data_IF_901449228237
#
_entry.id   IF_901449228237
#
_cell.length_a   1.000
_cell.length_b   1.000
_cell.length_c   1.000
_cell.angle_alpha   90.00
_cell.angle_beta   90.00
_cell.angle_gamma   90.00
#
_symmetry.space_group_name_H-M   'P 1'
#
loop_
_entity.id
_entity.type
_entity.pdbx_description
1 polymer ?
#
# COMPACT_ATOMS: atom_id res chain seq x y z
N UNK A 1 -6.62 -11.38 -15.35
CA UNK A 1 -6.36 -11.18 -14.12
C UNK A 1 -6.48 -10.04 -13.54
N UNK A 2 -6.99 -9.63 -12.63
CA UNK A 2 -8.05 -8.23 -12.62
C UNK A 2 -6.51 -7.43 -11.20
N UNK A 3 -6.76 -8.50 -10.53
CA UNK A 3 -5.53 -8.46 -9.77
C UNK A 3 -4.34 -7.82 -10.10
N UNK A 4 -3.76 -8.46 -10.86
CA UNK A 4 -2.44 -8.70 -11.78
C UNK A 4 -2.42 -6.70 -11.91
N UNK A 5 -3.09 -6.39 -12.75
CA UNK A 5 -2.97 -4.98 -12.99
C UNK A 5 -2.48 -4.02 -11.57
N UNK A 6 -3.50 -3.96 -10.23
CA UNK A 6 -2.98 -3.48 -9.25
C UNK A 6 -1.99 -3.73 -9.18
N UNK A 7 -1.34 -5.29 -8.51
CA UNK A 7 -0.37 -5.50 -8.33
C UNK A 7 1.03 -4.94 -9.39
N UNK A 8 0.68 -5.25 -10.32
CA UNK A 8 1.66 -4.22 -11.15
C UNK A 8 2.06 -2.82 -10.82
N UNK A 9 0.67 -1.66 -11.18
CA UNK A 9 0.73 -0.56 -10.73
C UNK A 9 1.67 -0.15 -9.40
N UNK A 10 0.93 -1.03 -8.60
CA UNK A 10 1.77 -1.10 -6.74
C UNK A 10 3.06 -1.09 -6.78
N UNK A 11 3.75 -2.43 -7.82
CA UNK A 11 4.68 -2.68 -7.48
C UNK A 11 5.81 -1.39 -8.65
N UNK A 12 5.62 -0.93 -9.30
CA UNK A 12 6.21 0.69 -9.43
C UNK A 12 6.64 1.89 -8.90
N UNK A 13 4.79 2.22 -7.68
CA UNK A 13 4.72 2.32 -6.42
C UNK A 13 6.20 2.11 -5.67
N UNK A 14 5.90 1.01 -5.43
CA UNK A 14 7.40 0.31 -4.43
C UNK A 14 8.42 0.63 -4.79
N UNK A 15 9.04 0.57 -6.28
CA UNK A 15 9.90 1.21 -6.42
C UNK A 15 10.43 2.67 -6.64
N UNK A 16 9.18 3.68 -6.66
CA UNK A 16 9.94 4.72 -6.31
C UNK A 16 9.57 4.95 -4.84
N UNK A 17 9.32 4.57 -4.38
CA UNK A 17 9.39 4.57 -2.81
C UNK A 17 10.46 3.90 -1.87
N UNK A 18 10.97 2.99 -2.74
CA UNK A 18 12.59 2.46 -2.33
C UNK A 18 13.21 3.20 -2.87
N UNK A 19 13.56 3.79 -4.04
CA UNK A 19 14.01 4.93 -4.48
C UNK A 19 14.71 6.01 -3.49
N UNK A 20 13.35 6.72 -3.68
CA UNK A 20 13.19 7.60 -2.55
C UNK A 20 14.29 7.86 -1.28
N UNK A 21 14.43 6.00 -0.61
CA UNK A 21 15.12 6.50 0.78
C UNK A 21 16.38 5.90 -0.08
N UNK A 22 17.01 5.49 -1.02
CA UNK A 22 18.52 5.50 -1.93
C UNK A 22 18.75 7.05 -2.14
N UNK A 23 17.84 7.48 -2.31
CA UNK A 23 18.15 9.30 -2.98
C UNK A 23 18.67 10.13 -1.61
N UNK A 24 17.84 9.61 -0.68
CA UNK A 24 18.15 10.33 1.05
C UNK A 24 19.29 9.99 1.53
N UNK A 25 19.62 8.58 1.40
CA UNK A 25 20.74 7.66 2.39
C UNK A 25 22.12 8.70 1.22
N UNK A 26 21.97 8.88 -0.22
CA UNK A 26 23.07 9.30 -0.78
C UNK A 26 23.53 10.70 -0.92
N UNK A 27 21.94 11.06 -0.46
CA UNK A 27 22.59 12.62 0.31
C UNK A 27 23.24 12.91 1.01
N UNK A 28 22.36 12.23 2.00
CA UNK A 28 23.03 12.85 3.44
C UNK A 28 24.14 11.74 4.12
N UNK A 29 24.44 11.24 3.17
CA UNK A 29 25.39 10.18 3.17
C UNK A 29 25.15 9.07 4.69
N UNK A 30 24.26 8.79 4.54
CA UNK A 30 23.66 7.49 5.86
C UNK A 30 23.59 6.19 5.61
N UNK A 31 24.42 5.41 5.84
CA UNK A 31 24.31 3.85 4.90
C UNK A 31 22.90 3.07 5.80
N UNK A 32 23.16 3.22 7.14
CA UNK A 32 21.62 2.49 8.13
C UNK A 32 21.58 3.50 8.82
N UNK A 33 20.45 3.06 9.48
CA UNK A 33 19.27 3.78 10.58
C UNK A 33 18.69 5.26 9.68
N UNK A 34 17.89 6.15 10.29
CA UNK A 34 18.26 7.35 9.95
C UNK A 34 19.00 8.33 10.01
N UNK A 35 20.07 8.23 10.95
CA UNK A 35 21.36 9.58 10.72
C UNK A 35 20.72 10.11 11.97
N UNK A 36 19.24 10.31 12.44
CA UNK A 36 18.63 11.53 12.71
C UNK A 36 17.84 12.64 11.99
N UNK A 37 18.01 12.43 10.63
CA UNK A 37 17.32 13.20 9.54
C UNK A 37 15.97 12.58 9.33
N UNK A 38 15.09 13.99 9.76
CA UNK A 38 13.74 13.71 10.03
C UNK A 38 13.09 13.04 8.02
N UNK A 39 13.91 13.79 6.71
CA UNK A 39 13.45 13.37 5.71
C UNK A 39 13.52 12.08 5.52
N UNK A 40 14.48 11.41 5.73
CA UNK A 40 15.23 10.05 6.06
C UNK A 40 14.06 9.20 6.31
N UNK A 41 13.71 9.52 7.57
CA UNK A 41 13.27 8.83 8.15
C UNK A 41 11.77 8.63 7.75
N UNK A 42 11.35 10.02 7.21
CA UNK A 42 9.87 9.85 6.43
C UNK A 42 9.71 8.81 4.87
N UNK A 43 10.81 9.17 4.96
CA UNK A 43 11.14 8.08 3.34
C UNK A 43 10.72 6.53 3.94
N UNK A 44 11.93 6.15 4.65
CA UNK A 44 11.76 4.87 5.57
C UNK A 44 10.60 4.45 5.70
N UNK A 45 9.54 5.17 6.51
CA UNK A 45 8.33 4.81 7.00
C UNK A 45 7.28 4.77 5.93
N UNK A 46 7.31 5.21 5.22
CA UNK A 46 6.37 5.48 4.07
C UNK A 46 7.01 3.76 3.05
N UNK A 47 7.75 3.68 2.91
CA UNK A 47 8.53 2.48 2.23
C UNK A 47 8.56 1.09 2.94
N UNK A 48 8.23 1.04 4.45
CA UNK A 48 8.37 0.03 5.31
C UNK A 48 6.85 -0.11 5.75
N UNK A 49 6.33 0.81 5.43
CA UNK A 49 4.31 0.86 5.50
C UNK A 49 3.59 0.04 4.24
N UNK A 50 3.94 0.39 3.35
CA UNK A 50 3.95 0.08 1.85
C UNK A 50 3.90 -1.93 2.33
N UNK A 51 5.53 -1.77 2.06
CA UNK A 51 5.95 -3.46 2.74
C UNK A 51 5.26 -4.06 3.41
N UNK A 52 4.94 -3.19 4.66
CA UNK A 52 4.05 -4.54 5.75
C UNK A 52 2.65 -4.72 5.23
N UNK A 53 1.94 -3.72 4.77
CA UNK A 53 0.35 -4.12 4.34
C UNK A 53 0.30 -4.72 2.92
N UNK A 54 1.28 -3.92 2.05
CA UNK A 54 0.09 -3.70 0.61
C UNK A 54 0.60 -5.47 -0.07
N UNK A 55 1.73 -6.11 0.41
CA UNK A 55 1.41 -8.11 0.00
C UNK A 55 0.65 -8.47 0.35
N UNK A 56 0.58 -7.81 1.75
CA UNK A 56 -1.37 -8.62 2.27
C UNK A 56 -2.18 -8.57 1.73
N UNK A 57 -2.23 -7.73 1.68
CA UNK A 57 -3.71 -6.92 0.55
C UNK A 57 -3.91 -7.65 -0.79
N UNK A 58 -2.69 -7.48 -1.42
CA UNK A 58 -2.77 -8.64 -2.62
C UNK A 58 -2.78 -9.84 -2.94
N UNK A 59 -2.27 -10.26 -2.02
CA UNK A 59 -2.94 -11.33 -1.78
C UNK A 59 -4.48 -12.32 -1.45
N UNK A 60 -5.01 -11.31 -0.46
CA UNK A 60 -6.26 -11.64 -0.26
C UNK A 60 -6.71 -11.26 -1.57
N UNK A 61 -6.48 -10.08 -2.26
CA UNK A 61 -7.51 -9.53 -3.24
C UNK A 61 -7.04 -10.88 -4.59
N UNK A 62 -6.13 -11.31 -4.45
CA UNK A 62 -5.66 -12.71 -5.37
C UNK A 62 -6.27 -13.76 -5.36
N UNK A 63 -6.75 -14.23 -3.95
CA UNK A 63 -7.38 -15.32 -3.20
C UNK A 63 -9.11 -14.98 -3.60
N UNK A 64 -9.11 -13.62 -3.35
CA UNK A 64 -10.86 -13.27 -3.49
C UNK A 64 -11.19 -13.17 -5.12
N UNK A 65 -9.96 -12.88 -6.43
CA UNK A 65 -10.39 -13.17 -7.39
C UNK A 65 -10.50 -15.13 -8.06
N UNK A 66 -9.57 -15.45 -7.46
CA UNK A 66 -9.37 -16.82 -7.97
C UNK A 66 -10.57 -17.75 -7.23
N UNK A 67 -11.22 -16.67 -5.95
CA UNK A 67 -12.72 -17.88 -5.58
C UNK A 67 -13.85 -17.29 -6.25
N UNK A 68 -14.18 -16.63 -7.12
CA UNK A 68 -14.60 -15.94 -7.99
C UNK A 68 -15.49 -14.70 -7.44
N UNK A 69 -14.87 -13.66 -7.17
CA UNK A 69 -15.25 -12.21 -6.85
C UNK A 69 -15.22 -11.38 -8.24
N UNK A 70 -16.77 -11.10 -8.38
CA UNK A 70 -16.86 -9.94 -9.77
C UNK A 70 -16.04 -8.89 -9.86
N UNK A 71 -15.29 -9.17 -11.09
CA UNK A 71 -14.55 -7.61 -11.99
C UNK A 71 -15.04 -6.51 -10.80
N UNK A 72 -16.15 -6.08 -11.12
CA UNK A 72 -16.41 -4.66 -10.10
C UNK A 72 -15.78 -4.23 -9.26
N UNK A 73 -16.20 -5.49 -8.16
CA UNK A 73 -15.73 -5.31 -6.63
C UNK A 73 -13.90 -5.65 -6.65
N UNK A 74 -13.62 -6.06 -7.81
CA UNK A 74 -11.80 -6.63 -8.05
C UNK A 74 -11.78 -4.94 -7.97
N UNK A 75 -11.85 -4.29 -9.24
CA UNK A 75 -11.71 -3.05 -9.40
C UNK A 75 -11.61 -2.09 -8.51
N UNK A 76 -12.63 -2.01 -7.72
CA UNK A 76 -13.23 -1.41 -6.37
C UNK A 76 -12.03 -1.18 -5.50
N UNK A 77 -11.90 -2.70 -5.25
CA UNK A 77 -10.87 -2.71 -4.14
C UNK A 77 -9.64 -2.54 -4.09
N UNK A 78 -9.17 -2.96 -5.51
CA UNK A 78 -7.98 -2.57 -6.12
C UNK A 78 -7.90 -0.83 -6.53
N UNK A 79 -8.33 -0.66 -6.66
CA UNK A 79 -8.16 1.27 -6.50
C UNK A 79 -8.36 1.77 -5.47
N UNK A 80 -9.03 1.15 -4.62
CA UNK A 80 -9.02 1.79 -3.25
C UNK A 80 -7.41 1.42 -2.42
N UNK A 81 -7.14 0.49 -2.64
CA UNK A 81 -5.80 -0.05 -2.47
C UNK A 81 -4.68 0.99 -3.12
N UNK A 82 -5.36 1.20 -4.13
CA UNK A 82 -3.86 2.23 -4.74
C UNK A 82 -3.87 3.68 -4.76
N UNK A 83 -4.63 4.18 -4.37
CA UNK A 83 -5.36 4.97 -3.53
C UNK A 83 -5.20 5.14 -2.31
N UNK A 84 -5.33 4.42 -1.29
CA UNK A 84 -4.84 3.99 -0.26
C UNK A 84 -3.50 4.22 0.29
N UNK A 85 -2.27 3.49 -0.62
CA UNK A 85 -1.26 3.04 -0.59
C UNK A 85 -0.84 5.17 -1.00
N UNK A 86 -1.44 5.56 -2.25
CA UNK A 86 -0.78 6.91 -2.72
C UNK A 86 -0.84 7.60 -1.74
N UNK A 87 -2.31 8.05 -0.85
CA UNK A 87 -2.59 8.79 -0.10
C UNK A 87 -1.48 9.12 1.27
N UNK A 88 -1.23 7.92 1.62
CA UNK A 88 -0.01 7.83 2.75
C UNK A 88 1.16 8.05 2.44
N UNK A 89 1.28 7.45 1.39
CA UNK A 89 2.63 7.77 0.53
C UNK A 89 2.76 9.73 0.92
N UNK A 90 2.03 10.44 0.17
CA UNK A 90 1.82 11.17 -0.19
C UNK A 90 2.12 12.18 1.53
N UNK A 91 0.78 11.88 2.21
CA UNK A 91 0.81 12.34 3.65
C UNK A 91 2.26 12.46 4.62
N UNK A 92 2.59 11.07 4.89
CA UNK A 92 3.75 10.74 5.36
C UNK A 92 4.86 11.60 4.74
N UNK A 93 4.94 11.74 3.79
CA UNK A 93 6.27 12.47 2.62
C UNK A 93 6.43 14.17 3.06
N UNK A 94 5.34 14.63 3.82
CA UNK A 94 5.13 16.07 3.94
C UNK A 94 5.91 16.41 5.26
N UNK A 95 6.24 17.70 5.55
CA UNK A 95 6.90 18.28 6.55
C UNK A 95 6.04 19.57 6.82
N UNK A 96 5.74 20.00 7.48
CA UNK A 96 4.79 19.64 8.49
C UNK A 96 3.76 18.56 7.87
N UNK A 97 3.44 17.57 8.74
CA UNK A 97 2.22 16.64 7.97
C UNK A 97 1.08 17.11 8.05
N UNK A 98 0.02 16.53 7.08
CA UNK A 98 -1.14 16.81 7.16
C UNK A 98 -1.76 15.67 7.12
N UNK A 99 -2.09 15.08 8.67
CA UNK A 99 -2.61 13.56 9.10
C UNK A 99 -3.42 13.14 8.53
N UNK A 100 -4.71 13.67 7.89
CA UNK A 100 -5.89 13.14 7.39
C UNK A 100 -5.24 12.27 6.32
N UNK A 101 -4.42 12.53 5.45
CA UNK A 101 -3.93 11.54 4.29
C UNK A 101 -2.88 10.22 4.92
N UNK A 102 -2.39 10.60 5.87
CA UNK A 102 -1.87 9.01 6.76
C UNK A 102 -3.05 8.33 7.02
N UNK A 103 -4.17 8.84 7.65
CA UNK A 103 -5.39 8.09 8.32
C UNK A 103 -6.16 7.73 6.82
N UNK A 104 -6.61 8.49 5.93
CA UNK A 104 -7.33 8.11 5.04
C UNK A 104 -6.45 6.99 4.21
N UNK A 105 -5.18 6.96 4.04
CA UNK A 105 -4.14 5.43 3.82
C UNK A 105 -4.62 4.39 4.11
N UNK A 106 -4.19 4.59 5.74
CA UNK A 106 -4.51 3.66 6.25
C UNK A 106 -5.88 2.75 6.35
N UNK A 107 -7.08 3.68 6.20
CA UNK A 107 -8.32 3.51 6.36
C UNK A 107 -9.04 3.19 5.55
N UNK A 108 -8.66 3.05 3.85
CA UNK A 108 -8.17 2.48 2.89
C UNK A 108 -7.64 1.05 2.73
N UNK A 109 -6.72 0.75 3.42
CA UNK A 109 -5.90 -0.35 3.09
C UNK A 109 -6.95 -1.13 4.33
N UNK A 110 -7.08 -1.17 5.47
CA UNK A 110 -7.60 -1.97 6.41
C UNK A 110 -9.17 -2.25 5.79
N UNK A 111 -10.06 -1.38 4.94
CA UNK A 111 -10.87 -1.87 4.31
C UNK A 111 -10.86 -3.02 3.63
N UNK A 112 -9.74 -2.50 2.60
CA UNK A 112 -9.42 -3.59 1.33
C UNK A 112 -9.18 -5.11 1.69
N UNK A 113 -8.10 -5.23 3.63
CA UNK A 113 -7.98 -6.06 3.86
C UNK A 113 -9.50 -6.84 4.25
N UNK A 114 -10.16 -5.88 5.06
CA UNK A 114 -10.87 -6.79 5.47
C UNK A 114 -11.99 -7.19 4.59
N UNK A 115 -12.73 -6.20 3.43
CA UNK A 115 -13.93 -6.26 2.56
C UNK A 115 -13.33 -7.58 2.08
N UNK A 116 -11.81 -7.62 1.09
CA UNK A 116 -11.42 -8.96 0.67
C UNK A 116 -11.43 -10.11 1.54
N UNK A 117 -11.23 -10.49 2.71
CA UNK A 117 -11.36 -11.64 3.20
C UNK A 117 -12.74 -11.94 3.87
N UNK A 118 -13.75 -10.94 3.91
CA UNK A 118 -15.38 -11.18 4.18
C UNK A 118 -15.62 -11.65 2.67
N UNK A 119 -15.45 -11.12 1.39
CA UNK A 119 -15.90 -11.97 0.50
C UNK A 119 -14.80 -12.75 0.30
N UNK A 120 -13.85 -13.54 0.65
CA UNK A 120 -13.43 -15.05 0.21
C UNK A 120 -14.65 -15.65 1.47
N UNK A 121 -14.70 -15.41 2.58
CA UNK A 121 -15.11 -16.30 3.35
C UNK A 121 -16.91 -16.24 3.07
N UNK A 122 -17.74 -15.21 2.64
CA UNK A 122 -19.16 -15.40 1.69
C UNK A 122 -18.66 -16.07 1.12
N UNK A 123 -17.50 -16.09 -0.36
CA UNK A 123 -18.04 -16.95 -1.18
C UNK A 123 -17.65 -18.69 -1.30
N UNK A 124 -16.58 -18.73 0.09
CA UNK A 124 -16.40 -20.15 0.59
C UNK A 124 -17.72 -20.63 1.31
N UNK A 125 -18.38 -20.14 2.38
CA UNK A 125 -19.98 -20.43 2.82
C UNK A 125 -21.10 -20.79 1.42
N UNK A 126 -20.71 -19.88 0.46
CA UNK A 126 -22.03 -19.94 -0.45
C UNK A 126 -22.02 -20.57 -1.13
N UNK A 127 -20.55 -22.10 -1.70
CA UNK A 127 -20.50 -22.77 -2.99
C UNK A 127 -21.69 -23.98 -1.93
#
# INVERSE_FOLDING_TARGET
MITAVYAALLAVLFVVLSVAVIRQRRRLQVALGSGGHSALQRAMRVQANFAEYTPFALLLLFLAEYSGLTGFWLHLLGALLLLGRLSHAYGVSQEPEPLKFRVIGMVLTFSVLLLSALAILVLYVSR
#
